data_IF_183968193699
#
_entry.id   IF_183968193699
#
_cell.length_a   1.000
_cell.length_b   1.000
_cell.length_c   1.000
_cell.angle_alpha   90.00
_cell.angle_beta   90.00
_cell.angle_gamma   90.00
#
_symmetry.space_group_name_H-M   'P 1'
#
loop_
_entity.id
_entity.type
_entity.pdbx_description
1 polymer ?
#
# COMPACT_ATOMS: atom_id res chain seq x y z
N UNK A 1 -22.01 -14.85 39.86
CA UNK A 1 -22.94 -16.28 39.19
C UNK A 1 -23.69 -16.29 38.75
N UNK A 2 -23.59 -15.96 37.32
CA UNK A 2 -25.35 -16.43 36.80
C UNK A 2 -25.60 -18.20 36.48
N UNK A 3 -26.48 -18.37 37.24
CA UNK A 3 -27.70 -19.41 37.85
C UNK A 3 -27.90 -19.78 36.23
N UNK A 4 -27.38 -21.28 36.40
CA UNK A 4 -29.01 -21.47 35.14
C UNK A 4 -28.64 -22.48 33.47
N UNK A 5 -27.46 -21.97 33.35
CA UNK A 5 -26.71 -22.70 31.58
C UNK A 5 -25.65 -23.72 32.53
N UNK A 6 -25.95 -25.05 32.30
CA UNK A 6 -25.07 -26.16 32.39
C UNK A 6 -23.74 -25.43 31.55
N UNK A 7 -22.61 -25.58 31.62
CA UNK A 7 -21.45 -25.49 30.93
C UNK A 7 -21.26 -26.61 29.54
N UNK A 8 -21.37 -25.98 28.50
CA UNK A 8 -21.55 -26.67 27.45
C UNK A 8 -20.52 -27.91 26.98
N UNK A 9 -19.60 -27.81 27.57
CA UNK A 9 -18.54 -28.67 28.03
C UNK A 9 -18.19 -29.30 29.52
N UNK A 10 -18.34 -30.60 29.63
CA UNK A 10 -18.13 -30.79 30.74
C UNK A 10 -16.63 -31.03 31.06
N UNK A 11 -16.54 -30.26 32.77
CA UNK A 11 -15.00 -30.51 32.93
C UNK A 11 -14.05 -31.46 33.70
N UNK A 12 -14.13 -32.32 32.25
CA UNK A 12 -12.70 -34.16 32.77
C UNK A 12 -11.61 -33.68 32.99
N UNK A 13 -11.23 -32.70 33.55
CA UNK A 13 -9.83 -31.77 34.23
C UNK A 13 -9.65 -32.96 35.20
N UNK A 14 -10.65 -33.34 36.02
CA UNK A 14 -10.54 -34.60 37.05
C UNK A 14 -10.68 -35.80 36.68
N UNK A 15 -11.08 -36.01 35.59
CA UNK A 15 -10.97 -37.84 34.80
C UNK A 15 -9.84 -38.39 34.86
N UNK A 16 -9.74 -39.78 35.75
CA UNK A 16 -8.22 -40.10 36.05
C UNK A 16 -7.69 -40.64 34.80
N UNK A 17 -7.94 -40.96 33.28
CA UNK A 17 -7.46 -40.63 32.50
C UNK A 17 -6.65 -39.09 31.85
N UNK A 18 -7.49 -38.53 31.99
CA UNK A 18 -6.47 -37.04 31.92
C UNK A 18 -5.39 -36.38 33.00
N UNK A 19 -5.98 -37.22 34.34
CA UNK A 19 -5.62 -36.72 35.59
C UNK A 19 -3.49 -37.54 36.28
N UNK A 20 -4.31 -38.93 35.38
CA UNK A 20 -2.90 -39.86 35.85
C UNK A 20 -1.50 -39.08 35.13
N UNK A 21 -0.07 -39.28 35.93
CA UNK A 21 0.88 -38.64 34.87
C UNK A 21 1.16 -39.47 33.78
N UNK A 22 1.37 -39.53 32.72
CA UNK A 22 1.49 -39.85 31.45
C UNK A 22 3.33 -40.96 31.82
N UNK A 23 3.48 -41.68 32.13
CA UNK A 23 4.35 -42.87 31.71
C UNK A 23 5.94 -42.18 31.09
N UNK A 24 6.58 -42.23 31.66
CA UNK A 24 8.17 -41.93 30.93
C UNK A 24 8.19 -42.55 29.51
N UNK A 25 8.26 -41.93 28.91
CA UNK A 25 8.75 -42.19 27.36
C UNK A 25 9.70 -42.98 27.34
N UNK A 26 9.63 -44.62 26.73
CA UNK A 26 10.47 -45.32 26.19
C UNK A 26 11.47 -45.11 24.92
N UNK A 27 12.38 -43.97 25.02
CA UNK A 27 13.34 -43.59 23.96
C UNK A 27 13.93 -45.03 22.97
N UNK A 28 14.60 -46.30 23.48
CA UNK A 28 14.67 -47.32 23.26
C UNK A 28 13.62 -48.06 22.07
N UNK A 29 12.33 -48.09 23.10
CA UNK A 29 11.17 -48.78 22.06
C UNK A 29 10.96 -47.54 20.58
N UNK A 30 10.75 -46.43 20.73
CA UNK A 30 10.13 -45.75 19.96
C UNK A 30 11.32 -45.84 18.47
N UNK A 31 12.97 -46.03 19.57
CA UNK A 31 14.12 -45.68 18.39
C UNK A 31 13.76 -46.85 17.64
N UNK A 32 13.40 -47.38 17.89
CA UNK A 32 13.36 -49.75 17.29
C UNK A 32 12.40 -49.26 16.49
N UNK A 33 10.86 -48.78 17.21
CA UNK A 33 9.70 -48.60 15.82
C UNK A 33 10.19 -47.99 14.77
N UNK A 34 10.84 -46.27 15.06
CA UNK A 34 10.50 -45.58 13.86
C UNK A 34 11.77 -46.59 12.59
N UNK A 35 13.26 -46.76 13.08
CA UNK A 35 13.98 -47.60 12.12
C UNK A 35 13.37 -48.75 11.49
N UNK A 36 12.37 -49.88 12.33
CA UNK A 36 11.45 -50.60 11.59
C UNK A 36 10.58 -49.65 10.42
N UNK A 37 10.16 -48.56 10.61
CA UNK A 37 9.22 -47.53 9.68
C UNK A 37 10.07 -47.29 8.17
N UNK A 38 11.26 -46.75 8.92
CA UNK A 38 12.21 -46.74 7.63
C UNK A 38 12.65 -47.70 6.90
N UNK A 39 12.81 -48.50 7.57
CA UNK A 39 13.43 -49.86 7.06
C UNK A 39 12.85 -50.51 5.76
N UNK A 40 10.97 -50.25 6.15
CA UNK A 40 9.90 -50.78 5.66
C UNK A 40 9.78 -49.61 4.27
N UNK A 41 10.32 -48.62 4.10
CA UNK A 41 10.18 -47.59 3.23
C UNK A 41 8.89 -47.10 3.61
N UNK A 42 8.40 -46.33 4.75
CA UNK A 42 6.66 -46.07 5.22
C UNK A 42 7.57 -44.63 5.92
N UNK A 43 8.45 -44.69 6.52
CA UNK A 43 9.12 -43.75 7.01
C UNK A 43 10.24 -42.91 5.87
N UNK A 44 10.98 -41.65 5.70
CA UNK A 44 12.18 -41.19 5.31
C UNK A 44 12.95 -41.40 6.10
N UNK A 45 14.52 -41.71 6.09
CA UNK A 45 15.47 -41.25 6.55
C UNK A 45 15.25 -40.00 6.96
N UNK A 46 15.58 -39.74 8.71
CA UNK A 46 15.87 -38.49 9.16
C UNK A 46 17.06 -37.89 8.51
N UNK A 47 16.68 -36.24 8.19
CA UNK A 47 17.67 -35.27 7.28
C UNK A 47 18.99 -35.34 7.96
N UNK A 48 19.95 -35.21 7.26
CA UNK A 48 21.39 -34.83 7.89
C UNK A 48 21.42 -33.57 8.14
N UNK A 49 20.45 -32.67 9.25
CA UNK A 49 20.95 -31.32 9.87
C UNK A 49 22.02 -31.01 9.76
N UNK A 50 22.84 -31.49 9.82
CA UNK A 50 23.84 -30.75 9.72
C UNK A 50 24.72 -30.07 8.52
N UNK A 51 24.00 -31.01 7.53
CA UNK A 51 24.32 -30.70 6.09
C UNK A 51 23.10 -29.75 5.55
N UNK A 52 22.23 -29.96 6.04
CA UNK A 52 21.01 -28.62 5.81
C UNK A 52 21.37 -27.45 6.41
N UNK A 53 22.07 -27.35 7.87
CA UNK A 53 22.40 -25.84 7.99
C UNK A 53 23.42 -25.52 7.33
N UNK A 54 24.56 -26.23 6.82
CA UNK A 54 25.74 -25.83 6.00
C UNK A 54 25.60 -25.23 4.68
N UNK A 55 24.49 -26.13 3.98
CA UNK A 55 23.97 -25.69 3.05
C UNK A 55 23.15 -24.19 3.32
N UNK A 56 22.21 -24.07 4.09
CA UNK A 56 21.17 -22.75 4.29
C UNK A 56 22.15 -21.83 4.26
N UNK A 57 23.43 -22.06 4.95
CA UNK A 57 24.48 -20.44 5.49
C UNK A 57 24.92 -20.61 3.79
N UNK A 58 25.20 -21.20 3.33
CA UNK A 58 26.20 -20.84 1.93
C UNK A 58 25.05 -20.40 1.12
N UNK A 59 23.73 -20.75 0.57
CA UNK A 59 22.64 -20.04 -0.08
C UNK A 59 22.29 -18.56 0.69
N UNK A 60 22.16 -18.43 1.88
CA UNK A 60 22.02 -17.19 2.68
C UNK A 60 22.81 -16.07 1.97
N UNK A 61 24.44 -16.88 2.29
CA UNK A 61 25.57 -15.65 1.46
C UNK A 61 25.11 -15.59 0.12
N UNK A 62 25.27 -16.50 -0.49
CA UNK A 62 24.70 -16.13 -2.22
C UNK A 62 23.89 -15.45 -2.61
N UNK A 63 22.52 -15.82 -2.07
CA UNK A 63 21.59 -14.52 -1.87
C UNK A 63 21.77 -13.42 -1.57
N UNK A 64 22.46 -12.92 -0.39
CA UNK A 64 23.08 -11.60 -0.09
C UNK A 64 23.53 -11.22 -1.19
N UNK A 65 24.49 -11.79 -1.60
CA UNK A 65 25.64 -11.15 -2.60
C UNK A 65 24.72 -11.33 -3.48
N UNK A 66 24.32 -12.10 -4.43
CA UNK A 66 22.75 -11.35 -5.63
C UNK A 66 21.90 -10.34 -5.40
N UNK A 67 21.44 -10.31 -3.91
CA UNK A 67 20.91 -9.21 -3.88
C UNK A 67 22.02 -7.89 -3.42
N UNK A 68 22.96 -7.68 -3.39
CA UNK A 68 24.25 -6.93 -3.44
C UNK A 68 24.20 -6.11 -4.54
N UNK A 69 24.81 -7.11 -5.67
CA UNK A 69 24.52 -7.24 -6.63
C UNK A 69 23.75 -6.67 -7.78
N UNK A 70 22.69 -6.84 -7.95
CA UNK A 70 21.57 -6.53 -8.40
C UNK A 70 21.28 -5.01 -7.68
N UNK A 71 21.01 -4.67 -6.12
CA UNK A 71 20.97 -3.29 -6.30
C UNK A 71 22.07 -2.44 -6.67
N UNK A 72 23.09 -2.57 -6.28
CA UNK A 72 24.15 -1.99 -7.09
C UNK A 72 24.10 -1.93 -9.03
N UNK A 73 23.52 -2.92 -9.33
CA UNK A 73 23.05 -2.57 -11.06
C UNK A 73 21.99 -1.82 -11.21
N UNK A 74 20.98 -1.59 -10.25
CA UNK A 74 19.51 -1.06 -10.36
C UNK A 74 19.67 0.12 -10.01
N UNK A 75 21.04 0.59 -8.51
CA UNK A 75 21.33 1.77 -8.52
C UNK A 75 22.12 2.91 -9.93
N UNK A 76 22.74 1.83 -10.80
CA UNK A 76 23.50 2.37 -11.48
C UNK A 76 23.30 2.92 -12.83
N UNK A 77 21.85 1.75 -13.17
CA UNK A 77 21.08 2.34 -13.71
C UNK A 77 20.10 3.51 -14.17
N UNK A 78 19.67 3.48 -12.56
CA UNK A 78 18.51 5.15 -11.95
C UNK A 78 19.95 6.28 -12.65
N UNK A 79 20.75 6.05 -11.91
CA UNK A 79 21.66 6.71 -12.05
C UNK A 79 22.17 6.90 -13.61
N UNK A 80 22.56 6.50 -14.56
CA UNK A 80 22.49 6.95 -16.03
C UNK A 80 21.34 7.29 -16.35
N UNK A 81 20.03 6.44 -16.21
CA UNK A 81 18.73 7.63 -16.60
C UNK A 81 18.16 8.95 -16.44
N UNK A 82 18.98 9.02 -14.79
CA UNK A 82 18.90 10.37 -14.06
C UNK A 82 20.02 11.59 -15.15
N UNK A 83 20.99 11.11 -15.18
CA UNK A 83 21.95 11.97 -16.24
C UNK A 83 21.78 12.12 -17.45
N UNK A 84 20.93 11.14 -17.92
CA UNK A 84 20.79 11.50 -19.27
C UNK A 84 19.03 12.31 -19.33
N UNK A 85 18.63 12.22 -18.57
CA UNK A 85 17.29 13.11 -18.57
C UNK A 85 17.62 14.20 -18.09
N UNK A 86 18.71 14.90 -17.36
CA UNK A 86 19.72 16.08 -16.74
C UNK A 86 19.75 16.77 -18.29
N UNK A 87 21.24 15.92 -18.86
CA UNK A 87 21.31 16.22 -19.88
C UNK A 87 20.34 16.69 -21.15
N UNK A 88 19.33 15.79 -21.48
CA UNK A 88 17.91 16.37 -21.88
C UNK A 88 17.63 17.42 -21.55
N UNK A 89 17.27 17.63 -20.54
CA UNK A 89 16.56 18.98 -20.28
C UNK A 89 17.72 20.06 -20.62
N UNK A 90 18.77 20.07 -19.97
CA UNK A 90 19.86 21.39 -20.54
C UNK A 90 19.77 21.77 -21.97
N UNK A 91 19.85 20.59 -22.94
CA UNK A 91 19.57 20.66 -24.10
C UNK A 91 18.17 21.18 -24.66
N UNK A 92 17.11 20.96 -24.22
CA UNK A 92 15.59 21.59 -24.38
C UNK A 92 15.22 22.90 -23.98
N UNK A 93 16.42 23.53 -22.75
CA UNK A 93 16.15 24.80 -22.52
C UNK A 93 16.08 26.03 -23.51
N UNK A 94 17.26 26.02 -24.66
CA UNK A 94 17.25 26.63 -25.58
C UNK A 94 15.92 26.52 -26.90
N UNK A 95 15.26 25.30 -26.69
CA UNK A 95 14.23 25.15 -27.57
C UNK A 95 12.76 25.78 -26.89
N UNK A 96 13.28 25.83 -25.53
CA UNK A 96 12.15 26.26 -24.41
C UNK A 96 11.84 27.44 -24.87
N UNK A 97 13.29 28.10 -24.82
CA UNK A 97 13.45 30.03 -25.04
C UNK A 97 12.92 30.37 -26.60
N UNK A 98 12.87 29.16 -27.39
CA UNK A 98 12.10 29.63 -28.86
C UNK A 98 10.44 29.48 -29.18
N UNK A 99 10.07 28.39 -28.37
CA UNK A 99 8.50 28.30 -27.96
C UNK A 99 8.10 29.36 -27.57
N UNK A 100 8.60 30.16 -26.74
CA UNK A 100 7.95 31.12 -25.90
C UNK A 100 8.41 32.55 -26.50
N UNK A 101 9.15 32.47 -27.75
CA UNK A 101 9.99 33.76 -28.24
C UNK A 101 10.07 34.75 -27.20
N UNK A 102 11.22 34.27 -26.29
CA UNK A 102 11.77 35.09 -25.46
C UNK A 102 13.40 34.83 -25.00
N UNK A 103 13.95 35.89 -24.76
CA UNK A 103 15.68 35.49 -24.41
C UNK A 103 15.67 34.69 -23.16
N UNK A 104 16.74 33.62 -23.20
CA UNK A 104 16.75 32.80 -22.12
C UNK A 104 16.91 33.22 -20.99
N UNK A 105 17.55 34.35 -20.94
CA UNK A 105 17.73 35.46 -19.74
C UNK A 105 16.05 35.86 -18.79
N UNK A 106 15.54 36.01 -20.00
CA UNK A 106 14.26 36.74 -19.25
C UNK A 106 13.20 35.34 -18.97
N UNK A 107 13.78 34.64 -18.93
CA UNK A 107 12.78 33.03 -18.25
C UNK A 107 13.17 33.21 -17.04
N UNK A 108 12.51 32.89 -16.03
CA UNK A 108 13.05 32.33 -14.58
C UNK A 108 13.24 31.14 -14.76
N UNK A 109 14.43 30.72 -14.02
CA UNK A 109 15.33 29.52 -13.62
C UNK A 109 14.62 28.75 -13.59
N UNK A 110 13.85 28.17 -12.71
CA UNK A 110 13.13 27.42 -12.23
C UNK A 110 12.23 27.36 -13.06
N UNK A 111 11.25 28.45 -13.68
CA UNK A 111 10.50 28.13 -14.63
C UNK A 111 11.38 27.24 -16.22
N UNK A 112 12.20 27.68 -16.40
CA UNK A 112 13.16 27.07 -17.65
C UNK A 112 13.87 25.65 -17.24
N UNK A 113 13.84 25.58 -15.76
CA UNK A 113 14.45 24.17 -15.75
C UNK A 113 13.19 22.77 -15.83
N UNK A 114 11.91 23.52 -15.39
CA UNK A 114 10.25 22.79 -15.40
C UNK A 114 10.03 22.33 -16.41
N UNK A 115 10.01 23.95 -17.90
CA UNK A 115 9.80 23.70 -19.13
C UNK A 115 10.78 22.93 -19.55
N UNK A 116 11.70 22.88 -19.18
CA UNK A 116 12.95 21.78 -20.22
C UNK A 116 12.68 20.40 -19.97
N UNK A 117 12.18 19.96 -18.38
CA UNK A 117 11.99 18.78 -18.18
C UNK A 117 10.81 17.90 -19.00
N UNK A 118 9.78 18.73 -19.07
CA UNK A 118 8.83 18.37 -19.67
C UNK A 118 8.94 18.44 -21.23
N UNK A 119 9.88 19.25 -21.83
CA UNK A 119 10.11 18.99 -23.54
C UNK A 119 10.79 17.74 -23.35
N UNK A 120 11.75 17.74 -23.13
CA UNK A 120 13.17 16.68 -22.45
C UNK A 120 11.95 15.15 -22.53
N UNK A 121 10.97 15.67 -21.76
CA UNK A 121 9.92 13.52 -21.20
C UNK A 121 8.99 13.43 -22.38
N UNK A 122 8.22 14.42 -23.28
CA UNK A 122 8.00 14.44 -24.84
C UNK A 122 6.74 15.25 -24.72
N UNK A 123 6.86 16.17 -23.91
CA UNK A 123 5.91 17.43 -23.99
C UNK A 123 5.57 18.19 -25.47
N UNK A 124 4.87 18.89 -26.60
CA UNK A 124 4.87 19.18 -27.12
C UNK A 124 4.96 21.16 -26.76
N UNK A 125 5.04 21.58 -27.99
CA UNK A 125 5.25 23.46 -28.11
C UNK A 125 3.83 23.92 -27.68
N UNK A 126 2.58 23.24 -27.46
CA UNK A 126 1.58 23.84 -27.22
C UNK A 126 1.23 23.62 -25.60
N UNK A 127 1.59 22.41 -25.46
CA UNK A 127 1.87 22.01 -23.71
C UNK A 127 2.45 23.21 -23.16
N UNK A 128 3.81 23.31 -23.90
CA UNK A 128 4.88 24.16 -22.95
C UNK A 128 4.39 25.91 -23.34
N UNK A 129 3.48 26.53 -24.36
CA UNK A 129 3.15 27.44 -24.30
C UNK A 129 1.72 27.59 -22.84
N UNK A 130 0.80 26.56 -22.81
CA UNK A 130 -0.26 26.37 -22.17
C UNK A 130 0.45 26.70 -20.63
N UNK A 131 1.09 25.73 -20.06
CA UNK A 131 2.17 25.67 -18.91
C UNK A 131 2.89 26.90 -18.70
N UNK A 132 3.02 27.32 -19.38
CA UNK A 132 3.91 29.04 -19.11
C UNK A 132 2.74 29.93 -18.95
N UNK A 133 1.49 29.92 -20.04
CA UNK A 133 0.82 30.91 -19.27
C UNK A 133 0.10 30.97 -18.16
N UNK A 134 -0.07 29.58 -17.84
CA UNK A 134 -1.06 29.19 -16.75
C UNK A 134 -0.25 29.25 -15.49
N UNK A 135 1.02 28.92 -15.24
CA UNK A 135 1.70 29.13 -13.98
C UNK A 135 2.75 30.34 -13.96
N UNK A 136 3.08 30.88 -14.71
CA UNK A 136 4.15 31.81 -15.29
C UNK A 136 4.02 33.34 -15.90
N UNK A 137 2.48 33.40 -16.68
CA UNK A 137 2.40 34.67 -17.50
C UNK A 137 2.10 35.29 -15.77
N UNK A 138 2.80 36.97 -16.42
CA UNK A 138 2.28 38.04 -15.41
C UNK A 138 1.04 37.74 -14.16
N UNK A 139 1.07 38.47 -13.20
CA UNK A 139 0.26 38.30 -12.55
C UNK A 139 -0.54 39.85 -12.90
N UNK A 140 -1.79 39.68 -13.51
CA UNK A 140 -2.73 40.44 -13.87
C UNK A 140 -2.98 40.97 -12.54
N UNK A 141 -1.83 42.87 -12.31
CA UNK A 141 -2.66 43.40 -11.25
C UNK A 141 -3.29 43.10 -10.26
N UNK A 142 -1.82 42.18 -8.93
CA UNK A 142 -2.47 41.99 -7.84
C UNK A 142 -2.96 43.24 -7.07
N UNK A 143 -4.40 43.28 -6.65
CA UNK A 143 -4.64 44.38 -6.41
C UNK A 143 -4.26 45.11 -5.27
N UNK A 144 -3.90 46.47 -4.76
CA UNK A 144 -3.22 47.13 -3.93
C UNK A 144 -3.48 46.24 -2.36
N UNK A 145 -4.47 46.04 -2.35
CA UNK A 145 -5.01 45.52 -0.93
C UNK A 145 -4.93 44.03 -1.22
N UNK A 146 -4.47 43.23 -2.01
CA UNK A 146 -4.01 41.45 -2.24
C UNK A 146 -2.56 41.36 -1.73
N UNK A 147 -1.40 42.94 -2.17
CA UNK A 147 -0.08 42.96 -1.92
C UNK A 147 -0.30 43.35 -0.29
N UNK A 148 -0.92 44.17 0.09
CA UNK A 148 -1.47 44.71 1.79
C UNK A 148 -1.72 43.84 2.49
N UNK A 149 -2.38 42.82 1.78
CA UNK A 149 -2.61 41.25 2.35
C UNK A 149 -1.80 40.52 2.61
N UNK A 150 -0.53 40.29 1.99
CA UNK A 150 0.48 39.06 1.44
C UNK A 150 1.55 40.00 2.52
N UNK A 151 1.78 40.99 2.47
CA UNK A 151 2.70 41.83 3.20
C UNK A 151 2.51 41.92 5.16
N UNK A 152 1.14 41.95 5.30
CA UNK A 152 0.34 41.92 6.82
C UNK A 152 0.25 40.28 7.00
N UNK A 153 0.09 39.47 6.26
CA UNK A 153 0.25 38.19 6.69
C UNK A 153 1.24 37.83 6.12
N UNK A 154 2.12 38.19 6.46
CA UNK A 154 3.45 37.56 6.59
C UNK A 154 3.63 36.47 6.81
N UNK A 155 3.30 34.96 7.36
CA UNK A 155 3.37 33.64 7.45
C UNK A 155 4.08 33.23 6.52
N UNK A 156 5.37 32.96 6.29
CA UNK A 156 5.96 32.37 5.14
C UNK A 156 5.57 31.29 4.45
N UNK A 157 5.62 31.94 2.88
CA UNK A 157 4.93 30.54 2.02
C UNK A 157 4.93 29.15 2.12
N UNK A 158 6.11 29.15 2.86
CA UNK A 158 7.13 27.86 3.53
C UNK A 158 5.61 27.18 4.59
N UNK A 159 5.33 27.88 5.28
CA UNK A 159 4.71 26.97 6.26
C UNK A 159 3.44 27.15 5.55
N UNK A 160 2.68 28.02 4.82
CA UNK A 160 1.49 27.77 4.27
C UNK A 160 1.26 26.49 3.47
N UNK A 161 2.49 25.99 2.93
CA UNK A 161 2.59 24.76 1.87
C UNK A 161 2.71 23.89 2.56
N UNK A 162 3.36 23.83 4.07
CA UNK A 162 3.63 22.56 4.85
C UNK A 162 2.11 22.38 5.75
N UNK A 163 1.29 23.67 6.08
CA UNK A 163 -0.11 23.05 6.55
C UNK A 163 -0.62 22.39 5.43
N UNK A 164 -1.13 23.53 3.93
CA UNK A 164 -1.70 22.77 2.92
C UNK A 164 -1.22 21.21 2.28
N UNK A 165 0.21 21.32 2.37
CA UNK A 165 0.43 19.70 2.67
C UNK A 165 -0.02 18.76 3.58
N UNK A 166 -0.37 18.90 4.82
CA UNK A 166 -0.37 18.23 5.48
C UNK A 166 -1.65 18.28 5.84
N UNK A 167 -2.76 18.93 5.52
CA UNK A 167 -4.47 19.24 5.19
C UNK A 167 -4.36 18.28 4.20
N UNK A 168 -3.71 18.35 2.62
CA UNK A 168 -3.65 17.35 1.67
C UNK A 168 -3.32 15.84 2.46
N UNK A 169 -2.59 15.68 3.09
CA UNK A 169 -2.17 14.30 3.45
C UNK A 169 -3.22 13.29 4.23
N UNK A 170 -3.40 14.51 5.25
CA UNK A 170 -4.88 14.72 6.08
C UNK A 170 -6.22 14.41 5.34
N UNK A 171 -6.59 14.83 4.14
CA UNK A 171 -7.63 14.46 3.25
C UNK A 171 -7.40 13.13 2.58
N UNK A 172 -5.79 13.02 2.24
CA UNK A 172 -5.78 11.86 1.53
C UNK A 172 -5.79 10.81 2.60
N UNK A 173 -5.33 10.72 3.41
CA UNK A 173 -5.46 9.98 4.58
C UNK A 173 -7.20 9.49 4.86
N UNK A 174 -7.60 10.53 4.98
CA UNK A 174 -9.43 10.60 5.29
C UNK A 174 -9.70 10.04 4.20
N UNK A 175 -9.10 10.16 3.03
CA UNK A 175 -10.09 9.62 1.54
C UNK A 175 -9.89 8.34 1.45
N UNK A 176 -8.28 7.53 1.77
CA UNK A 176 -7.50 6.60 1.62
C UNK A 176 -8.69 5.30 2.42
N UNK A 177 -9.33 5.61 3.52
CA UNK A 177 -9.96 4.95 4.13
C UNK A 177 -11.63 4.86 3.62
N UNK A 178 -11.70 5.06 2.88
CA UNK A 178 -13.02 5.34 2.15
C UNK A 178 -13.40 4.35 1.21
N UNK A 179 -13.74 3.05 1.24
CA UNK A 179 -13.71 1.49 0.99
C UNK A 179 -14.16 1.82 -0.59
N UNK A 180 -15.03 3.26 -1.13
CA UNK A 180 -15.38 3.73 -2.36
C UNK A 180 -14.68 3.91 -3.68
N UNK A 181 -13.06 4.33 -2.59
CA UNK A 181 -11.57 4.06 -3.66
C UNK A 181 -11.53 2.71 -4.42
N UNK A 182 -11.61 1.99 -3.48
CA UNK A 182 -11.17 0.71 -3.93
C UNK A 182 -12.13 0.08 -4.94
N UNK A 183 -13.67 -0.03 -4.32
CA UNK A 183 -14.91 -0.62 -5.22
C UNK A 183 -15.21 -0.18 -6.57
N UNK A 184 -15.42 -0.55 -7.71
CA UNK A 184 -16.47 -0.30 -8.62
C UNK A 184 -17.57 0.51 -8.01
N UNK A 185 -18.42 1.28 -9.48
CA UNK A 185 -19.20 2.66 -8.50
C UNK A 185 -20.55 1.37 -8.43
N UNK A 186 -20.65 0.29 -8.87
CA UNK A 186 -22.10 -0.33 -8.94
C UNK A 186 -21.99 -0.68 -7.29
N UNK A 187 -21.07 -0.81 -6.47
CA UNK A 187 -21.16 -1.28 -5.06
C UNK A 187 -21.01 0.08 -4.40
N UNK A 188 -20.88 1.26 -4.64
CA UNK A 188 -20.76 2.17 -3.95
C UNK A 188 -22.24 2.70 -2.56
N UNK A 189 -23.03 2.38 -3.41
CA UNK A 189 -24.59 2.36 -2.84
C UNK A 189 -24.49 1.20 -1.83
N UNK A 190 -23.89 0.48 -1.58
CA UNK A 190 -23.88 -1.18 -0.76
C UNK A 190 -22.94 -1.29 0.28
N UNK A 191 -22.23 0.10 0.63
CA UNK A 191 -21.49 0.80 1.57
C UNK A 191 -22.37 1.63 2.67
N UNK A 192 -22.25 0.95 4.29
CA UNK A 192 -23.19 2.10 4.88
C UNK A 192 -21.96 3.38 4.88
N UNK A 193 -22.51 4.39 5.70
CA UNK A 193 -22.36 5.49 6.14
C UNK A 193 -21.06 4.66 7.48
N UNK A 194 -19.92 5.11 7.13
CA UNK A 194 -19.29 5.31 8.42
C UNK A 194 -18.35 3.54 8.20
N UNK A 195 -18.50 2.66 7.30
CA UNK A 195 -17.67 1.87 7.15
C UNK A 195 -16.54 2.03 6.48
N UNK A 196 -15.31 1.57 7.09
CA UNK A 196 -13.92 1.60 6.21
C UNK A 196 -13.72 0.62 5.84
N UNK A 197 -13.02 0.67 4.54
CA UNK A 197 -12.19 -0.81 3.65
C UNK A 197 -11.45 -2.29 4.46
N UNK A 198 -11.02 -1.54 5.81
CA UNK A 198 -10.77 -2.71 6.87
C UNK A 198 -11.82 -3.53 7.62
N UNK A 199 -12.74 -2.94 7.79
CA UNK A 199 -14.39 -3.34 8.25
C UNK A 199 -15.06 -4.47 7.66
N UNK A 200 -14.90 -3.86 6.18
CA UNK A 200 -15.73 -4.61 5.07
C UNK A 200 -15.03 -5.76 4.64
N UNK A 201 -13.65 -5.99 4.48
CA UNK A 201 -12.53 -6.71 4.57
C UNK A 201 -12.67 -7.78 5.66
N UNK A 202 -12.24 -7.57 6.82
CA UNK A 202 -12.58 -8.32 8.03
C UNK A 202 -14.05 -8.36 7.85
N UNK A 203 -15.04 -8.49 7.76
CA UNK A 203 -16.35 -9.01 7.90
C UNK A 203 -16.80 -10.12 7.07
N UNK A 204 -16.37 -9.36 5.63
CA UNK A 204 -16.23 -10.55 4.10
C UNK A 204 -15.75 -11.85 4.72
N UNK A 205 -14.32 -11.23 5.30
CA UNK A 205 -13.30 -12.77 5.69
C UNK A 205 -14.41 -13.42 7.12
N UNK A 206 -14.81 -12.88 7.64
CA UNK A 206 -15.65 -13.65 8.50
C UNK A 206 -16.44 -14.55 8.00
N UNK A 207 -17.54 -13.66 7.14
CA UNK A 207 -18.42 -14.02 6.25
C UNK A 207 -18.20 -15.23 5.08
N UNK A 208 -17.24 -15.75 5.64
CA UNK A 208 -16.36 -16.32 4.32
C UNK A 208 -16.12 -16.21 3.32
N UNK A 209 -16.25 -14.99 2.35
CA UNK A 209 -16.42 -14.38 1.20
C UNK A 209 -14.99 -13.78 1.02
N UNK A 210 -14.24 -14.50 -0.11
CA UNK A 210 -12.97 -14.16 -0.51
C UNK A 210 -13.05 -12.42 -0.92
N UNK A 211 -13.99 -11.88 -1.66
CA UNK A 211 -14.37 -10.81 -2.00
C UNK A 211 -15.46 -10.04 -1.57
N UNK A 212 -14.72 -8.52 -1.09
CA UNK A 212 -15.74 -8.22 -0.74
C UNK A 212 -16.88 -8.14 -1.24
N UNK A 213 -16.79 -7.46 -2.42
CA UNK A 213 -17.89 -7.77 -3.37
C UNK A 213 -19.31 -8.62 -3.52
N UNK A 214 -18.83 -9.62 -3.45
CA UNK A 214 -19.65 -10.82 -3.02
C UNK A 214 -20.44 -10.75 -1.92
N UNK A 215 -19.45 -10.39 -0.70
CA UNK A 215 -19.57 -9.92 0.85
C UNK A 215 -20.80 -9.02 0.38
N UNK A 216 -21.08 -7.66 0.08
CA UNK A 216 -21.96 -6.69 -0.41
C UNK A 216 -22.82 -6.92 -0.93
N UNK A 217 -22.45 -8.16 -1.52
CA UNK A 217 -24.05 -8.32 -2.49
C UNK A 217 -24.71 -9.23 -2.05
N UNK A 218 -24.37 -10.02 -1.17
CA UNK A 218 -24.81 -11.19 -0.26
C UNK A 218 -25.54 -10.19 0.75
N UNK A 219 -25.03 -9.30 1.77
CA UNK A 219 -25.36 -8.30 2.68
C UNK A 219 -26.60 -8.03 2.06
N UNK A 220 -26.96 -6.82 1.14
CA UNK A 220 -27.63 -6.28 0.42
C UNK A 220 -28.96 -6.81 0.07
N UNK A 221 -28.58 -8.63 -0.01
CA UNK A 221 -29.57 -9.47 -0.74
C UNK A 221 -30.45 -9.68 0.04
N UNK A 222 -29.80 -10.30 1.82
CA UNK A 222 -30.30 -10.55 3.00
C UNK A 222 -31.33 -9.54 3.00
N UNK A 223 -30.40 -7.82 2.78
CA UNK A 223 -31.53 -7.01 3.97
C UNK A 223 -32.79 -6.41 3.28
N UNK A 224 -32.54 -6.83 1.68
CA UNK A 224 -33.94 -6.76 1.09
C UNK A 224 -34.81 -7.87 1.37
N UNK A 225 -34.59 -9.34 1.36
CA UNK A 225 -35.34 -10.45 2.25
C UNK A 225 -36.32 -9.71 3.87
N UNK A 226 -35.10 -9.47 4.56
CA UNK A 226 -35.58 -8.86 5.67
C UNK A 226 -36.71 -8.10 5.60
N UNK A 227 -36.39 -6.55 4.98
CA UNK A 227 -37.48 -5.83 4.52
C UNK A 227 -38.83 -6.20 4.07
N UNK A 228 -38.44 -7.25 2.86
CA UNK A 228 -39.83 -7.66 2.21
C UNK A 228 -40.86 -8.62 3.46
N UNK A 229 -39.92 -9.26 4.41
CA UNK A 229 -40.92 -10.09 5.19
C UNK A 229 -41.44 -9.47 6.57
N UNK A 230 -40.51 -8.13 6.87
CA UNK A 230 -41.13 -6.82 7.13
C UNK A 230 -42.32 -6.33 7.09
N UNK A 231 -42.24 -5.84 5.85
CA UNK A 231 -43.98 -5.40 5.17
C UNK A 231 -44.80 -6.13 4.93
N UNK A 232 -44.75 -7.14 5.25
CA UNK A 232 -45.50 -8.88 5.42
C UNK A 232 -45.93 -8.98 6.66
N UNK A 233 -45.44 -7.87 7.98
CA UNK A 233 -46.31 -8.03 9.22
C UNK A 233 -47.02 -7.08 9.51
N UNK A 234 -47.52 -5.89 8.71
CA UNK A 234 -48.25 -4.76 9.20
C UNK A 234 -49.53 -5.65 7.85
#
# INVERSE_FOLDING_TARGET
>A
MKRGLSDAIDDDSADPIVSTPVPEQDMALLSRINAGLIDKGVCPPPPDWNRVIEQAKADQVANSERLRAKREADEAEYERISQALDEATEKAKPEVARILDMPLADIPAGALDYLGHLLATGSDEQEIRSEWECQFAEPEDIPAAALEYLLTTGGDAQEMRSEDQANLEQLAADQADDPRCKLAKEYHGMVEPGETWWVLERNAAAAGFWRVEDYLKWRHADQLLLGLLRGLRK
#
